data_IF_106964866025
#
_entry.id   IF_106964866025
#
_cell.length_a   1.000
_cell.length_b   1.000
_cell.length_c   1.000
_cell.angle_alpha   90.00
_cell.angle_beta   90.00
_cell.angle_gamma   90.00
#
_symmetry.space_group_name_H-M   'P 1'
#
loop_
_entity.id
_entity.type
_entity.pdbx_description
1 polymer ?
#
# COMPACT_ATOMS: atom_id res chain seq x y z
N UNK A 1 -10.93 7.82 -0.63
CA UNK A 1 -9.44 7.18 -0.63
C UNK A 1 -9.26 5.97 -0.80
N UNK A 2 -10.05 4.89 -0.16
CA UNK A 2 -10.05 3.65 -0.04
C UNK A 2 -10.76 3.26 -1.81
N UNK A 3 -11.79 4.00 -1.93
CA UNK A 3 -11.92 3.40 -3.52
C UNK A 3 -10.31 3.68 -4.72
N UNK A 4 -10.10 4.81 -4.56
CA UNK A 4 -9.16 5.44 -5.16
C UNK A 4 -7.78 4.20 -5.01
N UNK A 5 -7.71 3.92 -3.98
CA UNK A 5 -6.34 2.86 -3.87
C UNK A 5 -6.76 1.51 -4.57
N UNK A 6 -8.14 1.24 -4.43
CA UNK A 6 -8.50 -0.05 -4.94
C UNK A 6 -8.89 0.22 -6.52
N UNK A 7 -8.71 1.06 -6.60
CA UNK A 7 -9.07 1.68 -8.93
C UNK A 7 -7.31 1.10 -8.91
N UNK A 8 -6.34 1.74 -8.62
CA UNK A 8 -5.29 2.01 -9.12
C UNK A 8 -4.68 0.84 -8.54
N UNK A 9 -4.85 0.16 -7.54
CA UNK A 9 -4.13 -1.07 -7.82
C UNK A 9 -4.66 -1.93 -8.62
N UNK A 10 -6.04 -2.89 -8.40
CA UNK A 10 -6.45 -3.30 -9.47
C UNK A 10 -6.13 -2.64 -11.12
N UNK A 11 -5.72 -1.83 -11.63
CA UNK A 11 -5.27 -1.11 -12.70
C UNK A 11 -4.10 -1.41 -13.09
N UNK A 12 -2.79 -1.14 -11.91
CA UNK A 12 -1.49 -1.35 -12.14
C UNK A 12 -1.47 -3.07 -12.26
N UNK A 13 -2.32 -3.97 -11.75
CA UNK A 13 -2.20 -5.07 -11.31
C UNK A 13 -2.80 -5.95 -13.18
N UNK A 14 -3.53 -5.14 -13.52
CA UNK A 14 -3.71 -5.20 -14.98
C UNK A 14 -3.02 -5.17 -16.16
N UNK A 15 -2.46 -3.88 -15.88
CA UNK A 15 -1.36 -3.53 -16.77
C UNK A 15 -0.10 -4.52 -16.27
N UNK A 16 0.13 -4.59 -15.14
CA UNK A 16 1.09 -6.30 -15.15
C UNK A 16 1.28 -7.50 -15.65
N UNK A 17 -0.23 -8.11 -15.91
CA UNK A 17 -0.48 -9.49 -16.50
C UNK A 17 0.03 -8.96 -18.33
N UNK A 18 -0.49 -7.36 -18.83
CA UNK A 18 -0.62 -7.33 -20.11
C UNK A 18 1.06 -7.20 -20.15
N UNK A 19 1.89 -6.35 -19.35
CA UNK A 19 3.21 -6.39 -19.93
C UNK A 19 4.17 -7.80 -19.37
N UNK A 20 3.84 -8.45 -19.15
CA UNK A 20 4.52 -9.39 -18.04
C UNK A 20 4.27 -10.61 -18.79
N UNK A 21 4.98 -11.75 -19.04
CA UNK A 21 5.21 -12.94 -19.33
C UNK A 21 5.35 -13.66 -18.11
N UNK A 22 4.40 -14.57 -17.69
CA UNK A 22 4.34 -15.47 -16.39
C UNK A 22 4.78 -17.27 -16.39
N UNK A 23 5.21 -17.30 -16.05
CA UNK A 23 5.64 -18.75 -15.69
C UNK A 23 4.41 -19.57 -15.14
N UNK A 24 3.99 -20.48 -15.03
CA UNK A 24 3.00 -21.51 -15.17
C UNK A 24 2.71 -21.35 -12.62
N UNK A 25 4.22 -21.69 -12.76
CA UNK A 25 4.50 -21.31 -11.26
C UNK A 25 4.11 -20.20 -10.24
N UNK A 26 4.21 -19.22 -10.89
CA UNK A 26 4.03 -17.59 -10.84
C UNK A 26 2.99 -17.24 -9.71
N UNK A 27 2.97 -16.70 -8.28
CA UNK A 27 2.51 -16.73 -7.05
C UNK A 27 1.24 -15.28 -8.19
N UNK A 28 2.13 -14.66 -8.60
CA UNK A 28 1.05 -13.54 -9.23
C UNK A 28 -0.38 -13.94 -10.03
N UNK A 29 -0.07 -15.27 -10.74
CA UNK A 29 -1.53 -15.94 -11.14
C UNK A 29 -2.57 -15.98 -10.11
N UNK A 30 -2.62 -15.61 -9.08
CA UNK A 30 -3.72 -16.16 -7.91
C UNK A 30 -3.82 -14.62 -7.63
N UNK A 31 -3.62 -13.69 -8.47
CA UNK A 31 -4.37 -12.46 -8.16
C UNK A 31 -5.70 -12.52 -8.48
N UNK A 32 -6.25 -11.65 -7.88
CA UNK A 32 -7.92 -11.46 -7.97
C UNK A 32 -7.80 -9.55 -7.57
N UNK A 33 -8.95 -9.38 -8.05
CA UNK A 33 -9.68 -7.80 -7.55
C UNK A 33 -9.67 -7.57 -6.74
N UNK A 34 -8.76 -6.52 -5.73
CA UNK A 34 -9.47 -5.75 -4.67
C UNK A 34 -10.37 -5.49 -4.43
N UNK A 35 -11.25 -4.73 -3.11
CA UNK A 35 -12.19 -3.93 -3.08
C UNK A 35 -12.12 -3.08 -2.13
N UNK A 36 -12.84 -2.16 -1.39
CA UNK A 36 -12.62 -1.51 -0.25
C UNK A 36 -12.59 -1.96 0.97
N UNK A 37 -13.81 -3.29 1.27
CA UNK A 37 -13.48 -3.71 2.83
C UNK A 37 -11.91 -4.83 2.55
N UNK A 38 -11.69 -5.45 1.59
CA UNK A 38 -10.22 -6.23 1.61
C UNK A 38 -9.63 -5.23 1.94
N UNK A 39 -8.97 -4.08 1.26
CA UNK A 39 -8.05 -3.35 1.16
C UNK A 39 -8.19 -3.03 2.61
N UNK A 40 -9.49 -2.54 3.50
CA UNK A 40 -9.23 -1.78 5.03
C UNK A 40 -8.84 -2.91 5.72
N UNK A 41 -9.03 -3.98 5.98
CA UNK A 41 -8.56 -5.50 6.43
C UNK A 41 -7.14 -5.30 6.16
N UNK A 42 -6.38 -5.59 4.62
CA UNK A 42 -4.86 -5.08 4.53
C UNK A 42 -4.55 -4.22 5.16
N UNK A 43 -4.74 -2.84 5.26
CA UNK A 43 -4.29 -1.46 6.21
C UNK A 43 -4.52 -1.85 7.15
N UNK A 44 -5.21 -2.40 7.90
CA UNK A 44 -5.95 -2.94 9.36
C UNK A 44 -4.18 -4.04 9.77
N UNK A 45 -3.78 -4.91 9.37
CA UNK A 45 -3.03 -5.77 9.25
C UNK A 45 -1.42 -4.68 9.17
N UNK A 46 -1.26 -4.11 8.26
CA UNK A 46 -0.22 -3.28 8.02
C UNK A 46 0.07 -2.22 9.92
N UNK A 47 -0.89 -1.55 10.05
CA UNK A 47 -1.17 -0.53 11.03
C UNK A 47 -0.59 -1.75 12.57
N UNK A 48 -1.15 -2.95 12.48
CA UNK A 48 -1.11 -4.21 13.18
C UNK A 48 0.24 -4.42 13.35
N UNK A 49 1.24 -4.95 12.49
CA UNK A 49 2.53 -4.57 12.07
C UNK A 49 3.48 -3.92 13.11
N UNK A 50 2.82 -2.61 13.01
CA UNK A 50 3.44 -1.75 13.90
C UNK A 50 2.89 -1.63 15.16
N UNK A 51 2.36 -2.51 15.64
CA UNK A 51 2.48 -2.63 17.59
C UNK A 51 2.68 -3.91 17.74
N UNK A 52 2.47 -4.86 16.45
CA UNK A 52 3.47 -6.57 16.64
C UNK A 52 4.65 -6.70 15.97
N UNK A 53 5.50 -6.16 16.54
CA UNK A 53 6.92 -6.57 15.91
C UNK A 53 7.48 -7.83 15.94
N UNK A 54 8.04 -8.17 14.09
CA UNK A 54 8.69 -9.18 14.47
C UNK A 54 10.10 -9.31 13.59
N UNK A 55 10.82 -9.99 13.76
CA UNK A 55 12.06 -9.74 13.46
C UNK A 55 12.19 -9.77 11.74
N UNK A 56 11.36 -11.15 11.21
CA UNK A 56 11.28 -11.28 9.78
C UNK A 56 9.55 -11.14 9.49
N UNK A 57 9.81 -10.43 8.30
CA UNK A 57 8.12 -10.39 7.63
C UNK A 57 7.60 -11.55 7.21
N UNK A 58 8.04 -12.83 6.76
CA UNK A 58 7.61 -14.15 6.81
C UNK A 58 7.04 -14.18 8.15
N UNK A 59 7.47 -14.46 9.34
CA UNK A 59 6.76 -15.30 10.38
C UNK A 59 5.43 -14.52 10.95
N UNK A 60 4.75 -13.65 10.43
CA UNK A 60 3.48 -12.75 10.52
C UNK A 60 2.30 -13.66 10.17
N UNK A 61 2.71 -14.97 9.20
CA UNK A 61 2.05 -15.91 8.37
C UNK A 61 2.39 -17.27 8.92
N UNK A 62 3.40 -17.10 10.09
CA UNK A 62 4.15 -18.63 10.59
C UNK A 62 3.22 -19.06 11.37
N UNK A 63 3.23 -20.79 11.17
CA UNK A 63 1.86 -21.39 11.92
C UNK A 63 3.21 -22.73 13.19
N UNK A 64 4.49 -22.15 13.50
CA UNK A 64 5.06 -22.40 14.20
C UNK A 64 4.40 -21.80 15.34
N UNK A 65 4.23 -22.98 16.26
CA UNK A 65 4.06 -22.62 17.39
C UNK A 65 4.54 -21.48 18.70
N UNK A 66 5.59 -21.20 18.32
CA UNK A 66 6.33 -20.36 18.92
C UNK A 66 6.75 -18.76 18.21
N UNK A 67 6.25 -18.84 17.19
CA UNK A 67 6.18 -17.52 15.86
C UNK A 67 4.90 -17.51 15.75
N UNK A 68 3.55 -18.35 15.92
CA UNK A 68 2.47 -18.28 15.88
C UNK A 68 1.82 -16.95 16.57
N UNK A 69 1.17 -16.16 14.86
CA UNK A 69 0.28 -15.32 15.52
C UNK A 69 -1.28 -15.24 14.58
N UNK A 70 -1.87 -15.58 15.44
CA UNK A 70 -2.91 -16.89 14.19
C UNK A 70 -3.85 -15.58 13.44
N UNK A 71 -3.95 -14.09 14.13
CA UNK A 71 -4.92 -13.19 13.37
C UNK A 71 -4.39 -12.64 12.62
N UNK A 72 -3.06 -12.75 12.03
CA UNK A 72 -3.04 -12.32 10.95
C UNK A 72 -3.45 -13.72 9.86
N UNK A 73 -3.25 -14.48 9.86
CA UNK A 73 -3.98 -15.82 9.15
C UNK A 73 -5.17 -15.32 8.95
N UNK A 74 -5.90 -15.61 10.61
CA UNK A 74 -7.44 -15.62 10.82
C UNK A 74 -8.13 -14.54 9.58
N UNK A 75 -7.76 -13.90 9.34
CA UNK A 75 -8.08 -12.06 8.30
C UNK A 75 -7.62 -12.06 7.45
N UNK A 76 -5.99 -13.00 6.73
CA UNK A 76 -6.28 -12.94 5.42
C UNK A 76 -4.70 -14.11 5.14
N UNK A 77 -4.57 -14.57 3.61
CA UNK A 77 -3.77 -15.66 3.81
C UNK A 77 -2.42 -14.72 3.11
N UNK A 78 -1.54 -15.32 3.71
CA UNK A 78 0.12 -14.89 3.63
C UNK A 78 0.36 -14.90 1.85
N UNK A 79 -0.63 -15.81 1.01
CA UNK A 79 -0.10 -15.37 -0.13
C UNK A 79 -0.97 -14.01 -0.94
N UNK A 80 -2.14 -14.27 0.06
CA UNK A 80 -3.18 -12.84 -0.88
C UNK A 80 -2.61 -11.69 -0.04
N UNK A 81 -2.08 -11.43 1.10
CA UNK A 81 -1.41 -10.87 1.96
C UNK A 81 -0.33 -10.12 0.66
N UNK A 82 0.67 -10.74 0.77
CA UNK A 82 1.89 -10.47 -0.47
C UNK A 82 1.46 -10.11 -1.37
N UNK A 83 0.88 -10.61 -2.39
CA UNK A 83 -0.39 -10.35 -3.46
C UNK A 83 -0.43 -8.37 -3.40
N UNK A 84 -1.50 -8.15 -2.13
CA UNK A 84 -1.52 -6.98 -1.90
C UNK A 84 -0.53 -6.28 -1.86
N UNK A 85 0.57 -6.54 -1.25
CA UNK A 85 1.94 -5.93 -1.27
C UNK A 85 2.66 -5.44 -2.38
N UNK A 86 2.53 -6.65 -3.38
CA UNK A 86 3.24 -6.76 -4.41
C UNK A 86 2.61 -5.48 -5.34
N UNK A 87 1.23 -5.30 -5.68
CA UNK A 87 -0.23 -4.70 -6.30
C UNK A 87 -0.24 -3.36 -5.83
N UNK A 88 -0.17 -3.18 -4.49
CA UNK A 88 -0.31 -1.64 -3.93
C UNK A 88 -0.13 -0.21 -4.51
N UNK A 89 -0.75 0.05 -5.21
CA UNK A 89 -0.86 1.09 -6.31
C UNK A 89 -1.43 2.49 -5.29
N UNK A 90 -0.65 3.83 -6.04
CA UNK A 90 -1.28 4.96 -5.46
C UNK A 90 -1.36 5.94 -6.64
N UNK A 91 -1.43 5.69 -8.33
CA UNK A 91 -0.92 6.75 -9.44
C UNK A 91 -1.60 6.14 -10.49
N UNK A 92 -2.42 6.93 -10.60
CA UNK A 92 -2.88 6.50 -12.50
C UNK A 92 -1.72 6.48 -13.48
N UNK A 93 -1.39 5.78 -13.78
CA UNK A 93 0.09 5.28 -14.62
C UNK A 93 -0.60 5.23 -16.02
N UNK A 94 -2.21 5.88 -16.71
CA UNK A 94 -2.43 6.19 -17.98
C UNK A 94 -2.44 7.14 -17.81
N UNK A 95 -2.99 8.05 -16.57
CA UNK A 95 -2.48 9.39 -17.33
C UNK A 95 -1.21 9.89 -17.58
N UNK A 96 -1.77 10.39 -18.92
CA UNK A 96 -0.23 10.74 -19.85
C UNK A 96 -0.05 11.81 -19.21
N UNK A 97 0.91 12.04 -19.27
CA UNK A 97 2.43 12.85 -18.93
C UNK A 97 2.17 14.18 -19.89
N UNK A 98 1.42 14.57 -20.37
CA UNK A 98 1.44 15.48 -21.14
C UNK A 98 0.72 16.81 -20.36
N UNK A 99 0.41 16.82 -18.93
CA UNK A 99 0.42 17.56 -17.99
C UNK A 99 1.22 17.63 -16.98
N UNK A 100 3.01 17.51 -17.26
CA UNK A 100 3.91 17.40 -15.78
C UNK A 100 4.40 19.27 -16.35
N UNK A 101 3.68 19.97 -15.28
CA UNK A 101 4.28 20.90 -15.16
C UNK A 101 5.31 19.81 -14.33
N UNK A 102 6.66 22.13 -14.34
CA UNK A 102 7.66 21.35 -13.92
C UNK A 102 8.15 20.14 -12.87
N UNK A 103 6.94 20.19 -11.69
CA UNK A 103 7.01 19.74 -10.53
C UNK A 103 7.00 18.07 -10.46
N UNK A 104 8.36 17.49 -11.06
CA UNK A 104 8.42 16.00 -11.39
C UNK A 104 8.90 15.32 -9.95
N UNK A 105 8.39 16.30 -8.60
CA UNK A 105 9.19 15.94 -7.29
C UNK A 105 8.29 15.30 -6.63
N UNK A 106 6.72 14.64 -6.93
CA UNK A 106 5.58 13.78 -5.88
C UNK A 106 5.27 12.89 -6.76
N UNK A 107 6.14 11.94 -7.02
CA UNK A 107 5.05 10.59 -7.41
C UNK A 107 3.91 10.65 -6.66
N UNK A 108 2.90 10.52 -6.77
CA UNK A 108 1.37 10.40 -6.34
C UNK A 108 1.12 11.63 -5.87
N UNK A 109 1.22 12.64 -6.18
CA UNK A 109 0.63 13.97 -5.79
C UNK A 109 -1.04 13.78 -5.51
N UNK A 110 -2.09 13.04 -6.72
CA UNK A 110 -3.09 12.67 -5.81
C UNK A 110 -3.34 12.30 -5.00
N UNK A 111 -3.00 10.90 -4.43
CA UNK A 111 -3.24 10.40 -3.58
C UNK A 111 -2.47 11.59 -2.07
N UNK A 112 -1.63 11.72 -2.43
CA UNK A 112 -1.01 12.88 -1.17
C UNK A 112 -1.60 13.99 -0.83
N UNK A 113 -2.53 14.54 -2.25
CA UNK A 113 -3.52 15.78 -1.83
C UNK A 113 -5.02 15.08 -1.10
N UNK A 114 -5.19 13.88 -1.52
CA UNK A 114 -6.62 13.51 -1.11
C UNK A 114 -6.70 13.40 0.77
N UNK A 115 -4.99 12.73 0.99
CA UNK A 115 -5.24 12.51 2.49
C UNK A 115 -4.83 13.81 3.49
N UNK A 116 -4.11 14.91 2.22
CA UNK A 116 -3.77 16.17 3.11
C UNK A 116 -5.14 16.63 3.02
N UNK A 117 -5.79 16.77 2.35
CA UNK A 117 -6.99 17.34 2.29
C UNK A 117 -7.84 16.64 3.15
N UNK A 118 -8.11 15.51 3.51
CA UNK A 118 -8.88 14.22 4.94
C UNK A 118 -8.18 14.65 6.04
N UNK A 119 -6.82 15.29 6.54
CA UNK A 119 -6.28 15.29 7.57
C UNK A 119 -6.88 17.20 7.94
N UNK A 120 -6.73 17.61 7.05
CA UNK A 120 -7.39 18.69 7.32
C UNK A 120 -8.85 19.26 7.82
N UNK A 121 -9.64 18.56 6.92
CA UNK A 121 -10.99 18.31 7.06
C UNK A 121 -11.32 17.83 8.73
N UNK A 122 -10.77 17.41 9.75
CA UNK A 122 -11.29 16.40 10.84
C UNK A 122 -10.49 17.09 11.74
N UNK A 123 -9.35 18.25 11.93
CA UNK A 123 -9.08 18.60 13.10
C UNK A 123 -8.83 20.40 13.08
N UNK A 124 -8.70 20.87 13.11
CA UNK A 124 -8.76 22.58 13.49
C UNK A 124 -7.83 22.83 14.66
N UNK A 125 -6.36 23.26 14.28
CA UNK A 125 -4.99 23.33 15.19
C UNK A 125 -5.65 24.49 15.58
N UNK A 126 -5.12 24.45 17.23
CA UNK A 126 -5.14 25.59 18.35
C UNK A 126 -4.09 26.66 17.68
N UNK A 127 -3.86 27.89 18.94
CA UNK A 127 -3.09 28.64 18.37
C UNK A 127 -1.51 28.31 18.45
N UNK A 128 -1.17 27.36 19.21
CA UNK A 128 0.11 26.92 19.00
C UNK A 128 0.56 25.97 18.39
N UNK A 129 1.30 26.22 17.59
CA UNK A 129 1.69 25.23 16.63
C UNK A 129 3.34 25.22 16.67
N UNK A 130 3.48 23.88 16.46
CA UNK A 130 5.08 23.74 16.03
C UNK A 130 5.30 22.77 14.78
N UNK A 131 6.32 23.48 14.07
CA UNK A 131 6.66 23.21 12.95
C UNK A 131 7.96 22.53 12.98
N UNK A 132 8.01 21.19 12.14
CA UNK A 132 9.40 20.37 12.58
C UNK A 132 9.36 19.36 10.99
N UNK A 133 10.63 18.95 11.09
CA UNK A 133 10.63 18.18 9.97
C UNK A 133 10.46 16.60 10.36
N UNK A 134 10.20 15.62 9.62
CA UNK A 134 10.43 14.65 9.87
C UNK A 134 11.16 13.63 8.55
N UNK A 135 12.24 12.75 8.71
CA UNK A 135 12.72 12.06 7.47
C UNK A 135 12.03 10.49 7.76
N UNK A 136 12.04 10.15 6.44
CA UNK A 136 11.57 8.69 6.27
C UNK A 136 12.58 8.49 5.75
N UNK A 137 13.41 7.10 6.69
CA UNK A 137 14.66 6.38 6.38
C UNK A 137 14.09 5.43 4.93
N UNK A 138 15.03 5.32 4.23
CA UNK A 138 14.67 4.77 2.77
C UNK A 138 16.14 4.52 2.23
N UNK A 139 16.29 3.38 1.99
CA UNK A 139 17.60 2.21 1.40
C UNK A 139 17.25 1.67 0.20
N UNK A 140 17.61 2.69 -0.90
CA UNK A 140 16.86 2.36 -2.05
C UNK A 140 17.46 3.41 -3.40
N UNK A 141 17.51 3.47 -4.71
CA UNK A 141 17.75 4.49 -5.65
C UNK A 141 16.60 5.45 -5.57
N UNK A 142 16.60 6.43 -5.16
CA UNK A 142 15.31 7.30 -5.33
C UNK A 142 15.75 8.16 -6.95
N UNK A 143 14.62 8.06 -7.63
CA UNK A 143 14.50 8.85 -9.29
C UNK A 143 13.66 9.94 -9.16
#
# INVERSE_FOLDING_TARGET
MFSFIVEETNRYAGSFFENTELTPASRALKWKNTNKEEMKRFISLLLLQGVVQKPVKKWFGSKRPILSTPFFGKVMSEVRYGLLMKFLHFENNDASSSDLDHNMKLKKKEFHDLVVHKFKSVYVPKPDISVDESLIAYKGQIS
#
